data_IF_096143252259
#
_entry.id   IF_096143252259
#
_cell.length_a   1.000
_cell.length_b   1.000
_cell.length_c   1.000
_cell.angle_alpha   90.00
_cell.angle_beta   90.00
_cell.angle_gamma   90.00
#
_symmetry.space_group_name_H-M   'P 1'
#
loop_
_entity.id
_entity.type
_entity.pdbx_description
1 polymer ?
#
# COMPACT_ATOMS: atom_id res chain seq x y z
N UNK A 1 -15.26 -3.01 17.87
CA UNK A 1 -13.68 -2.51 17.01
C UNK A 1 -12.95 -2.33 18.13
N UNK A 2 -11.73 -3.10 18.16
CA UNK A 2 -10.85 -3.31 19.40
C UNK A 2 -9.56 -2.75 18.40
N UNK A 3 -9.04 -1.52 19.23
CA UNK A 3 -7.63 -0.78 19.17
C UNK A 3 -7.01 -0.69 19.89
N UNK A 4 -5.83 -1.14 19.70
CA UNK A 4 -4.44 -0.95 20.50
C UNK A 4 -2.98 -0.36 20.12
N UNK A 5 -2.50 0.55 20.94
CA UNK A 5 -1.42 1.34 20.32
C UNK A 5 -0.45 1.63 21.44
N UNK A 6 0.86 1.35 20.64
CA UNK A 6 2.28 2.08 21.48
C UNK A 6 3.10 2.72 20.75
N UNK A 7 3.99 3.04 21.61
CA UNK A 7 5.04 4.20 21.50
C UNK A 7 5.31 3.88 19.41
N UNK A 8 5.12 2.62 19.01
CA UNK A 8 5.71 2.30 17.24
C UNK A 8 4.84 1.63 16.64
N UNK A 9 4.14 1.44 17.16
CA UNK A 9 2.92 0.56 16.27
C UNK A 9 1.43 0.87 16.81
N UNK A 10 0.26 0.45 15.76
CA UNK A 10 -0.82 0.13 16.35
C UNK A 10 -1.41 -0.89 15.51
N UNK A 11 -2.26 -1.71 16.51
CA UNK A 11 -2.84 -2.57 16.15
C UNK A 11 -4.62 -1.94 15.75
N UNK A 12 -5.10 -2.31 14.67
CA UNK A 12 -7.06 -2.46 14.92
C UNK A 12 -7.81 -3.70 14.49
N UNK A 13 -8.50 -4.52 15.46
CA UNK A 13 -9.05 -5.51 15.05
C UNK A 13 -10.67 -5.31 14.85
N UNK A 14 -11.51 -5.74 13.67
CA UNK A 14 -12.83 -5.98 13.69
C UNK A 14 -13.55 -7.12 13.89
N UNK A 15 -14.45 -7.02 13.49
CA UNK A 15 -15.14 -8.77 12.51
C UNK A 15 -14.24 -9.58 12.03
N UNK A 16 -13.76 -8.64 10.77
CA UNK A 16 -13.11 -9.39 9.80
C UNK A 16 -11.80 -9.01 9.18
N UNK A 17 -11.39 -7.92 9.81
CA UNK A 17 -10.15 -7.83 9.60
C UNK A 17 -9.09 -7.16 10.58
N UNK A 18 -7.91 -7.76 10.44
CA UNK A 18 -6.96 -7.32 11.83
C UNK A 18 -6.02 -6.14 10.90
N UNK A 19 -5.68 -5.47 11.20
CA UNK A 19 -4.92 -4.50 11.07
C UNK A 19 -3.35 -4.25 11.85
N UNK A 20 -1.83 -4.11 11.25
CA UNK A 20 -0.91 -3.72 12.24
C UNK A 20 -0.44 -2.40 11.85
N UNK A 21 0.32 -1.68 12.05
CA UNK A 21 0.73 -0.33 11.21
C UNK A 21 2.00 0.47 11.94
N UNK A 22 2.79 0.42 11.36
CA UNK A 22 4.35 1.44 11.81
C UNK A 22 4.28 2.54 11.00
N UNK A 23 4.80 3.85 11.60
CA UNK A 23 5.20 5.20 10.76
C UNK A 23 6.22 5.24 10.98
N UNK A 24 7.10 4.34 11.65
CA UNK A 24 8.77 4.49 12.05
C UNK A 24 9.63 3.70 11.60
N UNK A 25 10.29 4.25 10.35
CA UNK A 25 11.18 2.94 9.54
C UNK A 25 12.41 2.14 10.62
N UNK A 26 12.86 2.20 11.60
CA UNK A 26 13.27 1.25 12.20
C UNK A 26 12.76 0.00 12.97
N UNK A 27 11.49 0.16 12.82
CA UNK A 27 10.63 -1.04 13.42
C UNK A 27 10.03 -1.80 12.30
N UNK A 28 9.66 -1.82 11.31
CA UNK A 28 9.08 -1.94 9.69
C UNK A 28 9.59 -3.80 9.88
N UNK A 29 10.29 -4.26 10.19
CA UNK A 29 11.29 -5.74 9.86
C UNK A 29 10.21 -6.06 11.86
N UNK A 30 10.92 -5.25 12.72
CA UNK A 30 9.78 -5.47 13.88
C UNK A 30 8.33 -5.72 13.81
N UNK A 31 7.14 -5.11 13.20
CA UNK A 31 6.24 -5.07 12.70
C UNK A 31 5.94 -6.37 12.30
N UNK A 32 6.70 -6.97 11.07
CA UNK A 32 6.96 -7.87 10.21
C UNK A 32 6.56 -9.23 11.57
N UNK A 33 7.94 -9.46 11.99
CA UNK A 33 8.02 -10.27 13.33
C UNK A 33 7.02 -10.61 14.23
N UNK A 34 6.36 -8.98 14.34
CA UNK A 34 5.39 -9.31 15.61
C UNK A 34 3.75 -10.28 14.79
N UNK A 35 3.81 -9.79 13.50
CA UNK A 35 2.92 -9.82 12.88
C UNK A 35 2.67 -11.89 12.44
N UNK A 36 3.90 -12.20 12.36
CA UNK A 36 4.08 -13.69 12.30
C UNK A 36 4.13 -14.13 13.52
N UNK A 37 4.34 -13.88 15.19
CA UNK A 37 4.22 -14.08 16.08
C UNK A 37 2.87 -14.24 16.64
N UNK A 38 1.77 -13.30 15.76
CA UNK A 38 0.30 -13.19 16.61
C UNK A 38 0.00 -14.64 15.52
N UNK A 39 0.26 -14.63 14.46
CA UNK A 39 -0.01 -16.00 13.59
C UNK A 39 0.25 -17.17 14.33
N UNK A 40 1.05 -17.37 14.51
CA UNK A 40 2.13 -18.58 15.63
C UNK A 40 0.87 -18.51 16.82
N UNK A 41 0.66 -18.03 17.46
CA UNK A 41 0.06 -17.88 19.23
C UNK A 41 -1.63 -18.40 18.73
N UNK A 42 -1.95 -17.78 17.28
CA UNK A 42 -3.10 -17.93 17.11
C UNK A 42 -3.65 -18.76 15.47
N UNK A 43 -2.95 -20.19 15.58
CA UNK A 43 -2.88 -21.27 14.31
C UNK A 43 -3.78 -21.53 13.57
N UNK A 44 -5.05 -21.34 14.32
CA UNK A 44 -6.80 -21.10 13.47
C UNK A 44 -7.10 -20.29 12.89
N UNK A 45 -6.55 -18.93 13.20
CA UNK A 45 -7.05 -17.95 12.89
C UNK A 45 -6.99 -18.26 11.41
N UNK A 46 -8.43 -17.81 10.74
CA UNK A 46 -8.57 -18.34 9.23
C UNK A 46 -8.38 -16.56 8.66
N UNK A 47 -7.26 -16.86 7.40
CA UNK A 47 -6.74 -15.88 6.78
C UNK A 47 -7.25 -16.17 5.08
N UNK A 48 -8.37 -15.23 4.60
CA UNK A 48 -8.67 -15.41 3.37
C UNK A 48 -7.77 -14.60 2.33
N UNK A 49 -7.66 -13.44 2.68
CA UNK A 49 -6.84 -12.11 1.78
C UNK A 49 -5.78 -11.32 3.24
N UNK A 50 -4.72 -11.37 2.48
CA UNK A 50 -3.42 -10.84 2.95
C UNK A 50 -3.28 -9.22 2.54
N UNK A 51 -2.28 -8.67 3.37
CA UNK A 51 -1.95 -7.33 2.25
C UNK A 51 -0.44 -6.30 2.98
N UNK A 52 0.27 -6.13 2.03
CA UNK A 52 1.71 -5.74 2.94
C UNK A 52 1.46 -4.08 2.13
N UNK A 53 1.13 -3.09 2.96
CA UNK A 53 0.92 -1.76 2.69
C UNK A 53 1.84 -1.16 2.83
N UNK A 54 2.28 0.05 2.39
CA UNK A 54 3.67 1.13 1.94
C UNK A 54 2.90 2.32 1.60
N UNK A 55 3.39 3.01 2.19
CA UNK A 55 2.23 4.59 1.78
C UNK A 55 3.44 5.78 2.30
N UNK A 56 3.85 6.84 1.30
CA UNK A 56 3.93 8.51 2.15
C UNK A 56 3.24 9.56 1.26
N UNK A 57 4.17 10.49 2.36
CA UNK A 57 3.52 11.71 2.14
C UNK A 57 4.57 12.54 1.43
N UNK A 58 4.82 13.69 0.44
CA UNK A 58 5.98 14.03 0.02
C UNK A 58 5.28 15.49 -0.44
N UNK A 59 6.21 16.67 -0.30
CA UNK A 59 5.59 17.59 -0.88
C UNK A 59 6.31 18.09 -2.14
N UNK A 60 5.47 19.01 -3.05
CA UNK A 60 6.10 19.68 -4.68
C UNK A 60 6.20 20.88 -3.90
N UNK A 61 7.80 21.54 -4.55
CA UNK A 61 8.13 22.81 -4.15
C UNK A 61 7.23 24.16 -4.30
N UNK A 62 6.51 23.54 -5.44
CA UNK A 62 5.92 24.69 -5.82
C UNK A 62 4.39 24.21 -6.51
N UNK A 63 3.47 25.67 -6.52
CA UNK A 63 1.94 24.64 -7.43
C UNK A 63 2.47 24.55 -8.88
N UNK A 64 3.73 24.66 -9.85
CA UNK A 64 3.40 24.55 -11.25
C UNK A 64 4.31 23.22 -11.18
N UNK A 65 5.31 22.93 -10.20
CA UNK A 65 5.56 21.49 -9.99
C UNK A 65 4.70 20.24 -9.70
N UNK A 66 3.76 20.78 -8.90
CA UNK A 66 3.04 19.99 -8.49
C UNK A 66 1.31 20.02 -9.70
N UNK A 67 1.39 20.48 -10.90
CA UNK A 67 0.67 20.42 -11.58
C UNK A 67 1.26 19.73 -12.64
N UNK A 68 2.50 20.29 -13.09
CA UNK A 68 3.29 19.11 -14.08
C UNK A 68 3.54 17.55 -13.25
N UNK A 69 3.30 17.44 -12.26
CA UNK A 69 3.32 16.11 -11.77
C UNK A 69 2.52 15.56 -12.32
N UNK A 70 1.05 16.07 -11.88
CA UNK A 70 -0.37 15.18 -12.23
C UNK A 70 -0.10 15.31 -13.75
N UNK A 71 -0.30 16.11 -14.59
CA UNK A 71 0.09 16.21 -15.98
C UNK A 71 0.83 14.82 -16.15
N UNK A 72 1.93 14.74 -15.87
CA UNK A 72 3.01 13.70 -16.27
C UNK A 72 2.28 12.12 -15.67
N UNK A 73 1.70 12.18 -14.66
CA UNK A 73 0.86 10.57 -14.24
C UNK A 73 -0.29 10.27 -15.32
N UNK A 74 -1.22 11.27 -15.91
CA UNK A 74 -2.32 11.63 -16.14
C UNK A 74 -2.69 12.76 -17.27
N UNK A 75 -1.70 12.52 -18.45
CA UNK A 75 -1.83 13.66 -19.61
C UNK A 75 -3.38 14.25 -19.63
N UNK A 76 -3.54 15.51 -19.67
CA UNK A 76 -4.86 16.43 -19.89
C UNK A 76 -4.59 16.89 -21.29
N UNK A 77 -3.94 16.94 -22.33
CA UNK A 77 -4.15 17.39 -23.54
C UNK A 77 -4.64 16.28 -23.97
N UNK A 78 -5.59 16.68 -24.90
CA UNK A 78 -6.76 16.16 -26.48
C UNK A 78 -8.23 16.44 -25.25
N UNK A 79 -8.35 14.88 -24.95
CA UNK A 79 -9.67 14.60 -24.18
C UNK A 79 -9.84 15.41 -23.14
N UNK A 80 -9.33 15.88 -22.25
CA UNK A 80 -9.83 16.30 -20.57
C UNK A 80 -9.93 17.56 -21.25
N UNK A 81 -8.62 18.36 -21.75
CA UNK A 81 -9.16 19.63 -21.89
C UNK A 81 -10.23 20.31 -22.65
N UNK A 82 -10.85 19.60 -23.41
CA UNK A 82 -11.74 20.07 -24.50
C UNK A 82 -13.18 19.63 -23.72
N UNK A 83 -13.04 18.97 -22.69
CA UNK A 83 -14.41 18.88 -21.81
C UNK A 83 -14.20 19.39 -20.60
N UNK A 84 -13.74 19.72 -19.85
CA UNK A 84 -12.93 20.19 -18.52
C UNK A 84 -12.44 21.86 -18.53
N UNK A 85 -13.01 22.57 -17.76
CA UNK A 85 -12.11 23.74 -17.55
C UNK A 85 -10.63 23.31 -16.47
N UNK A 86 -9.61 23.56 -16.73
CA UNK A 86 -8.26 23.48 -15.84
C UNK A 86 -8.34 21.98 -15.20
N UNK A 87 -8.31 20.87 -16.00
CA UNK A 87 -8.37 19.69 -15.73
C UNK A 87 -7.31 19.42 -14.45
N UNK A 88 -7.12 18.50 -13.43
CA UNK A 88 -6.77 18.41 -12.21
C UNK A 88 -6.42 17.08 -12.03
N UNK A 89 -5.81 16.74 -11.65
CA UNK A 89 -5.23 15.03 -11.16
C UNK A 89 -5.73 14.83 -9.75
N UNK A 90 -6.91 14.25 -9.82
CA UNK A 90 -7.98 13.52 -8.38
C UNK A 90 -7.32 12.53 -8.02
N UNK A 91 -6.89 11.87 -8.46
CA UNK A 91 -6.74 9.96 -8.21
C UNK A 91 -5.89 9.36 -9.35
N UNK A 92 -5.15 8.47 -9.14
CA UNK A 92 -4.50 7.53 -10.56
C UNK A 92 -4.12 6.71 -9.59
N UNK A 93 -4.73 5.05 -10.01
CA UNK A 93 -4.51 3.96 -9.45
C UNK A 93 -4.31 2.93 -11.17
N UNK A 94 -3.14 2.55 -10.60
CA UNK A 94 -1.85 1.43 -11.57
C UNK A 94 -1.91 0.23 -10.85
N UNK A 95 -2.62 -0.81 -11.79
CA UNK A 95 -2.56 -2.15 -11.20
C UNK A 95 -2.03 -3.12 -12.25
N UNK A 96 -1.18 -4.16 -11.67
CA UNK A 96 -0.34 -5.25 -12.07
C UNK A 96 -0.79 -6.49 -11.58
N UNK A 97 -1.63 -7.36 -12.40
CA UNK A 97 -2.28 -8.45 -12.67
C UNK A 97 -2.51 -9.23 -13.79
N UNK A 98 -2.42 -10.20 -13.40
CA UNK A 98 -2.09 -11.41 -12.03
C UNK A 98 -0.57 -10.94 -11.79
N UNK A 99 -0.21 -10.84 -10.96
CA UNK A 99 0.76 -11.41 -10.08
C UNK A 99 1.89 -11.95 -10.57
N UNK A 100 3.39 -11.82 -10.36
CA UNK A 100 4.34 -12.21 -11.07
C UNK A 100 5.21 -13.20 -10.57
N UNK A 101 4.45 -13.48 -9.69
CA UNK A 101 5.48 -14.51 -8.06
C UNK A 101 4.31 -15.73 -8.06
N UNK A 102 4.75 -16.47 -7.44
CA UNK A 102 3.62 -17.67 -6.83
C UNK A 102 2.45 -17.63 -6.70
N UNK A 103 2.02 -16.27 -6.08
CA UNK A 103 1.05 -16.53 -5.43
C UNK A 103 -0.32 -15.45 -6.40
N UNK A 104 -1.24 -15.70 -5.72
CA UNK A 104 -2.27 -14.91 -6.30
C UNK A 104 -3.09 -13.63 -5.61
N UNK A 105 -3.40 -13.19 -6.41
CA UNK A 105 -3.68 -11.26 -6.27
C UNK A 105 -3.14 -10.62 -6.84
N UNK A 106 -2.95 -9.23 -7.02
CA UNK A 106 -2.66 -7.82 -7.38
C UNK A 106 -1.61 -6.98 -6.77
N UNK A 107 -1.08 -6.33 -7.35
CA UNK A 107 -0.03 -5.25 -6.49
C UNK A 107 -0.88 -3.91 -7.42
N UNK A 108 -1.43 -2.86 -6.61
CA UNK A 108 -1.54 -1.41 -6.72
C UNK A 108 -1.33 -0.33 -6.43
N UNK A 109 -0.49 0.51 -7.25
CA UNK A 109 0.08 1.90 -7.07
C UNK A 109 -0.83 2.57 -7.04
N UNK A 110 -1.69 3.76 -6.05
CA UNK A 110 -2.41 4.90 -5.96
C UNK A 110 -1.57 6.34 -5.71
N UNK A 111 -2.24 7.06 -6.52
CA UNK A 111 -1.32 8.07 -6.50
C UNK A 111 -2.17 9.54 -6.65
N UNK A 112 -2.52 10.66 -5.61
CA UNK A 112 -3.58 11.30 -5.45
C UNK A 112 -3.07 12.44 -4.33
N UNK A 113 -3.45 13.97 -4.99
CA UNK A 113 -3.78 14.92 -3.25
C UNK A 113 -3.15 14.85 -2.51
N UNK A 114 -2.21 15.22 -1.57
CA UNK A 114 -2.25 14.50 0.08
C UNK A 114 -2.81 15.32 0.79
N UNK A 115 -3.67 14.79 1.76
CA UNK A 115 -4.71 15.45 2.74
C UNK A 115 -3.71 15.81 3.80
N UNK A 116 -2.48 15.35 4.07
CA UNK A 116 -1.81 15.62 5.28
C UNK A 116 -0.80 16.35 5.01
N UNK A 117 -0.36 17.03 3.73
CA UNK A 117 0.34 17.93 3.54
C UNK A 117 -0.24 19.31 2.66
N UNK A 118 -0.31 20.24 2.71
CA UNK A 118 -1.35 21.26 2.09
C UNK A 118 -0.33 22.52 1.86
N UNK A 119 0.02 23.02 1.35
CA UNK A 119 -0.53 22.60 0.07
C UNK A 119 0.37 22.11 -1.14
N UNK A 120 0.07 21.54 -2.32
CA UNK A 120 1.34 20.73 -2.94
C UNK A 120 1.75 19.27 -2.38
N UNK A 121 0.48 19.10 -1.28
CA UNK A 121 1.31 17.67 -1.21
C UNK A 121 0.63 16.69 -2.24
N UNK A 122 1.82 15.91 -2.12
CA UNK A 122 1.15 14.40 -2.94
C UNK A 122 1.11 12.96 -1.65
N UNK A 123 0.67 11.99 -2.25
CA UNK A 123 0.17 10.31 -1.18
C UNK A 123 0.52 9.47 -2.46
N UNK A 124 1.35 8.40 -1.78
CA UNK A 124 1.56 7.60 -3.12
C UNK A 124 1.23 6.18 -2.18
N UNK A 125 0.45 5.33 -2.71
CA UNK A 125 0.47 3.78 -1.94
C UNK A 125 0.71 3.01 -2.93
N UNK A 126 1.24 2.02 -1.87
CA UNK A 126 1.02 0.46 -2.46
C UNK A 126 0.60 -0.59 -2.08
N UNK A 127 -0.29 -0.59 -2.72
CA UNK A 127 -1.16 -1.96 -1.95
C UNK A 127 -0.36 -3.46 -2.63
N UNK A 128 0.27 -4.18 -1.77
CA UNK A 128 0.22 -5.44 -2.50
C UNK A 128 -0.12 -6.70 -1.79
N UNK A 129 -1.15 -6.60 -2.56
CA UNK A 129 -2.26 -8.10 -2.05
C UNK A 129 -2.39 -8.84 -2.33
N UNK A 130 -2.95 -10.47 -1.48
CA UNK A 130 -2.71 -11.52 -1.49
C UNK A 130 -4.09 -12.00 -1.32
N UNK A 131 -4.36 -12.76 -2.30
CA UNK A 131 -5.61 -14.15 -2.38
C UNK A 131 -4.66 -15.31 -1.64
N UNK A 132 -5.24 -15.22 -0.41
CA UNK A 132 -4.58 -16.42 0.30
C UNK A 132 -5.58 -17.62 0.28
N UNK A 133 -6.93 -17.79 0.67
CA UNK A 133 -8.09 -18.62 1.02
C UNK A 133 -9.45 -18.33 0.32
N UNK A 134 -9.69 -17.67 -1.12
CA UNK A 134 -10.79 -17.42 -1.68
C UNK A 134 -12.07 -18.43 -1.27
N UNK A 135 -12.38 -19.29 -0.75
CA UNK A 135 -13.24 -20.19 -0.56
C UNK A 135 -14.02 -21.17 0.69
N UNK A 136 -12.63 -20.46 1.47
CA UNK A 136 -12.88 -21.04 2.97
C UNK A 136 -12.10 -22.24 3.16
N UNK A 137 -12.03 -22.72 2.66
CA UNK A 137 -11.74 -24.52 2.32
C UNK A 137 -10.78 -25.01 2.79
N UNK A 138 -9.66 -24.13 3.13
CA UNK A 138 -8.26 -24.73 3.88
C UNK A 138 -7.78 -23.88 4.48
N UNK A 139 -7.87 -23.93 5.62
CA UNK A 139 -7.10 -23.84 7.04
C UNK A 139 -5.72 -23.19 7.06
N UNK A 140 -5.33 -23.19 5.89
CA UNK A 140 -3.83 -23.18 5.53
C UNK A 140 -3.44 -21.61 5.54
N UNK A 141 -4.38 -20.46 6.08
CA UNK A 141 -4.63 -19.40 5.18
C UNK A 141 -3.54 -18.61 6.01
N UNK A 142 -3.50 -19.05 7.62
CA UNK A 142 -2.44 -18.59 8.51
C UNK A 142 -0.98 -19.09 8.06
N UNK A 143 -1.13 -20.54 7.71
CA UNK A 143 0.80 -20.68 7.26
C UNK A 143 1.13 -19.72 5.83
N UNK A 144 -0.13 -20.00 4.92
CA UNK A 144 0.59 -19.06 3.26
C UNK A 144 0.61 -17.44 3.80
N UNK A 145 -0.09 -17.02 4.93
CA UNK A 145 0.26 -15.72 5.47
C UNK A 145 1.46 -15.28 5.72
N UNK A 146 2.04 -16.67 6.43
CA UNK A 146 3.50 -16.84 7.31
C UNK A 146 4.38 -16.82 6.27
N UNK A 147 4.40 -17.44 5.56
CA UNK A 147 5.40 -17.86 4.11
C UNK A 147 5.41 -16.86 3.20
N UNK A 148 4.35 -15.59 3.09
CA UNK A 148 4.55 -14.40 2.36
C UNK A 148 5.30 -13.49 3.01
N UNK A 149 4.66 -13.28 4.12
CA UNK A 149 5.83 -12.90 5.49
C UNK A 149 7.43 -12.77 5.13
N UNK A 150 7.37 -14.07 5.19
CA UNK A 150 8.92 -14.41 5.58
C UNK A 150 9.43 -14.53 4.32
N UNK A 151 9.24 -15.24 2.70
CA UNK A 151 9.48 -15.23 1.61
C UNK A 151 9.70 -13.14 0.67
N UNK A 152 8.80 -13.01 0.93
CA UNK A 152 8.42 -11.83 0.06
C UNK A 152 8.35 -10.25 0.60
N UNK A 153 8.84 -10.41 2.15
CA UNK A 153 9.01 -9.09 2.82
C UNK A 153 9.81 -8.11 2.46
N UNK A 154 11.22 -8.74 2.14
CA UNK A 154 12.45 -7.86 1.38
C UNK A 154 11.83 -7.29 -0.06
N UNK A 155 10.96 -8.38 -1.00
CA UNK A 155 11.27 -8.11 -2.24
C UNK A 155 10.14 -6.52 -2.41
N UNK A 156 9.03 -7.32 -1.47
CA UNK A 156 8.10 -5.92 -1.30
C UNK A 156 8.36 -4.68 -0.90
N UNK A 157 9.46 -4.09 0.21
CA UNK A 157 10.43 -3.48 0.70
C UNK A 157 11.16 -2.58 -0.62
N UNK A 158 11.50 -3.80 -0.74
CA UNK A 158 12.61 -3.01 -2.23
C UNK A 158 11.74 -2.93 -3.27
N UNK A 159 10.65 -3.48 -4.08
CA UNK A 159 9.47 -2.77 -4.93
C UNK A 159 9.35 -1.33 -4.57
N UNK A 160 8.41 -1.46 -3.06
CA UNK A 160 8.18 0.09 -2.84
C UNK A 160 8.90 1.07 -2.96
N UNK A 161 10.69 1.07 -2.55
CA UNK A 161 11.42 1.54 -2.48
C UNK A 161 11.81 2.53 -3.96
N UNK A 162 11.69 1.49 -4.94
CA UNK A 162 11.46 1.92 -6.00
C UNK A 162 10.22 2.10 -7.10
N UNK A 163 9.05 2.14 -6.54
CA UNK A 163 8.31 2.55 -6.53
C UNK A 163 8.41 4.48 -6.26
N UNK A 164 8.71 4.43 -5.06
CA UNK A 164 8.48 5.40 -4.36
C UNK A 164 9.82 6.60 -5.52
N UNK A 165 11.11 6.00 -5.46
CA UNK A 165 11.90 6.65 -6.43
C UNK A 165 11.80 7.24 -7.67
N UNK A 166 10.57 6.52 -8.20
CA UNK A 166 10.64 6.98 -9.61
C UNK A 166 9.71 8.24 -9.98
N UNK A 167 8.41 7.70 -8.83
CA UNK A 167 7.25 8.60 -8.56
C UNK A 167 7.87 10.21 -8.32
N UNK A 168 8.04 9.46 -7.22
CA UNK A 168 8.74 10.89 -6.24
C UNK A 168 10.00 11.67 -7.18
N UNK A 169 10.57 11.63 -7.70
CA UNK A 169 11.69 11.77 -8.73
C UNK A 169 10.90 12.44 -9.91
N UNK A 170 9.44 12.16 -10.29
CA UNK A 170 8.49 12.95 -10.64
C UNK A 170 8.75 14.73 -10.65
N UNK A 171 8.84 14.90 -9.14
CA UNK A 171 9.03 16.59 -9.00
C UNK A 171 10.03 17.23 -8.77
#
# INVERSE_FOLDING_TARGET
VAIFETEWFSCQVTKDRMSLQTVKDPYFNRLRDLTIKIFEILPHTPVNMFGINNESHFKAPNEDTWNRFGHKLVPKDGIWDTVLKDPGLKSVIVEEKPRTDEFKGHVQVKVEPSIRIVPYGLYIQMNDHYDVDKDLKNRDGNEIAKKILNNNWSNNQQKWIEIYNHISGLV
#
